data_IF_594350880479
#
_entry.id   IF_594350880479
#
_cell.length_a   1.000
_cell.length_b   1.000
_cell.length_c   1.000
_cell.angle_alpha   90.00
_cell.angle_beta   90.00
_cell.angle_gamma   90.00
#
_symmetry.space_group_name_H-M   'P 1'
#
loop_
_entity.id
_entity.type
_entity.pdbx_description
1 polymer ?
#
# COMPACT_ATOMS: atom_id res chain seq x y z
N UNK A 1 42.25 -9.68 4.19
CA UNK A 1 42.54 -8.60 4.25
C UNK A 1 40.84 -7.80 3.84
N UNK A 2 40.48 -7.70 2.94
CA UNK A 2 39.23 -7.32 2.06
C UNK A 2 37.86 -7.44 3.17
N UNK A 3 37.99 -8.68 3.59
CA UNK A 3 36.33 -9.31 4.39
C UNK A 3 36.70 -8.54 6.04
N UNK A 4 37.47 -8.50 6.30
CA UNK A 4 37.31 -8.00 7.55
C UNK A 4 37.31 -6.19 7.50
N UNK A 5 37.62 -5.21 6.32
CA UNK A 5 37.56 -3.99 6.13
C UNK A 5 36.04 -3.81 5.76
N UNK A 6 35.38 -4.94 4.99
CA UNK A 6 33.83 -4.65 4.57
C UNK A 6 32.71 -5.60 5.42
N UNK A 7 33.41 -5.87 6.77
CA UNK A 7 32.83 -6.21 8.23
C UNK A 7 32.66 -4.85 8.74
N UNK A 8 33.90 -4.39 8.95
CA UNK A 8 33.76 -3.06 9.92
C UNK A 8 32.83 -1.59 9.38
N UNK A 9 32.99 -1.75 8.16
CA UNK A 9 32.29 -0.94 7.21
C UNK A 9 30.47 -1.00 7.69
N UNK A 10 30.22 -2.42 7.47
CA UNK A 10 28.90 -2.90 7.99
C UNK A 10 28.27 -2.26 9.51
N UNK A 11 29.37 -2.91 10.53
CA UNK A 11 29.03 -2.07 11.84
C UNK A 11 28.80 -0.84 11.87
N UNK A 12 29.97 -0.25 11.41
CA UNK A 12 30.28 1.47 11.85
C UNK A 12 28.48 2.17 10.89
N UNK A 13 28.21 1.56 9.56
CA UNK A 13 27.09 1.67 9.09
C UNK A 13 25.86 0.89 10.11
N UNK A 14 25.44 0.32 10.69
CA UNK A 14 24.28 -0.61 11.17
C UNK A 14 24.58 0.44 12.31
N UNK A 15 25.23 1.12 13.05
CA UNK A 15 25.43 2.04 14.09
C UNK A 15 25.11 3.58 13.92
N UNK A 16 24.84 3.57 13.19
CA UNK A 16 24.40 5.19 12.62
C UNK A 16 23.15 5.43 13.31
N UNK A 17 22.16 5.03 13.95
CA UNK A 17 20.86 5.20 14.77
C UNK A 17 21.35 5.47 16.09
N UNK A 18 20.56 6.12 16.57
CA UNK A 18 20.89 6.33 17.94
C UNK A 18 20.53 5.06 18.81
N UNK A 19 19.51 4.61 18.30
CA UNK A 19 18.97 2.87 18.80
C UNK A 19 20.05 2.32 18.57
N UNK A 20 20.68 1.70 17.26
CA UNK A 20 21.34 0.77 17.22
C UNK A 20 23.36 1.34 17.90
N UNK A 21 23.47 2.30 18.19
CA UNK A 21 24.57 2.73 18.88
C UNK A 21 24.10 2.61 20.40
N UNK A 22 22.88 2.27 21.17
CA UNK A 22 22.69 2.49 22.42
C UNK A 22 23.02 0.65 22.64
N UNK A 23 22.11 -0.03 21.55
CA UNK A 23 22.48 -1.38 21.60
C UNK A 23 23.56 -1.97 21.85
N UNK A 24 24.47 -1.75 20.85
CA UNK A 24 26.29 -1.71 20.88
C UNK A 24 26.56 -2.17 22.14
N UNK A 25 26.62 -0.41 23.06
CA UNK A 25 27.30 0.02 24.08
C UNK A 25 26.12 -1.30 25.20
N UNK A 26 25.21 -1.57 25.36
CA UNK A 26 24.55 -2.83 25.98
C UNK A 26 25.32 -3.97 25.84
N UNK A 27 25.45 -4.08 24.93
CA UNK A 27 25.64 -5.61 24.12
C UNK A 27 27.63 -5.53 24.88
N UNK A 28 28.57 -4.44 25.11
CA UNK A 28 29.50 -4.67 25.63
C UNK A 28 29.68 -4.35 26.54
N UNK A 29 28.37 -4.04 27.03
CA UNK A 29 28.83 -4.33 28.96
C UNK A 29 28.43 -5.28 29.35
N UNK A 30 27.38 -6.20 28.65
CA UNK A 30 27.05 -7.34 29.26
C UNK A 30 28.23 -8.48 28.92
N UNK A 31 28.79 -8.44 28.01
CA UNK A 31 29.84 -8.80 27.52
C UNK A 31 31.06 -9.04 28.72
N UNK A 32 31.42 -7.62 29.39
CA UNK A 32 32.09 -7.23 30.64
C UNK A 32 31.62 -8.07 31.64
N UNK A 33 30.95 -7.76 32.40
CA UNK A 33 29.77 -8.50 33.27
C UNK A 33 30.10 -9.90 32.62
N UNK A 34 30.05 -10.94 31.93
CA UNK A 34 30.02 -12.46 31.88
C UNK A 34 31.33 -12.71 31.79
N UNK A 35 32.14 -12.32 31.68
CA UNK A 35 33.36 -12.55 31.83
C UNK A 35 34.23 -11.92 33.22
N UNK A 36 33.25 -11.24 34.33
CA UNK A 36 33.62 -11.21 35.60
C UNK A 36 32.84 -12.12 36.56
N UNK A 37 31.59 -12.28 36.26
CA UNK A 37 30.55 -13.37 36.59
C UNK A 37 31.34 -14.53 37.53
N UNK A 38 32.43 -15.40 36.50
CA UNK A 38 32.80 -16.43 37.06
C UNK A 38 34.50 -16.36 38.39
N UNK A 39 34.38 -14.68 38.61
CA UNK A 39 35.93 -14.55 39.61
C UNK A 39 34.82 -13.84 40.86
N UNK A 40 33.46 -13.93 41.07
CA UNK A 40 32.77 -14.28 42.11
C UNK A 40 32.29 -14.50 42.85
N UNK A 41 32.41 -15.03 44.03
CA UNK A 41 31.82 -15.70 44.93
C UNK A 41 31.02 -15.89 46.25
N UNK A 42 29.84 -15.95 46.26
CA UNK A 42 29.24 -15.67 47.50
C UNK A 42 27.99 -14.57 47.16
N UNK A 43 27.71 -13.66 48.34
CA UNK A 43 26.78 -12.88 48.37
C UNK A 43 27.29 -11.65 46.85
N UNK A 44 28.11 -11.27 46.72
CA UNK A 44 28.42 -10.53 45.40
C UNK A 44 28.23 -11.22 44.00
N UNK A 45 27.69 -12.69 44.27
CA UNK A 45 27.39 -13.05 43.23
C UNK A 45 25.72 -12.76 43.10
N UNK A 46 25.02 -13.27 43.91
CA UNK A 46 23.76 -13.15 44.13
C UNK A 46 23.20 -11.20 43.84
N UNK A 47 23.66 -10.41 44.23
CA UNK A 47 23.94 -8.89 43.91
C UNK A 47 24.15 -8.46 42.69
N UNK A 48 25.04 -8.78 41.52
CA UNK A 48 25.57 -8.79 40.53
C UNK A 48 24.38 -8.99 39.86
N UNK A 49 23.63 -10.32 39.66
CA UNK A 49 22.41 -11.19 39.21
C UNK A 49 21.24 -10.67 39.61
N UNK A 50 21.11 -9.90 40.28
CA UNK A 50 20.03 -9.02 40.79
C UNK A 50 19.78 -7.65 40.23
N UNK A 51 21.09 -7.26 40.25
CA UNK A 51 21.67 -5.90 39.53
C UNK A 51 20.97 -5.91 37.94
N UNK A 52 21.69 -6.98 37.29
CA UNK A 52 21.68 -7.38 35.99
C UNK A 52 19.81 -7.96 35.17
N UNK A 53 19.16 -8.01 36.11
CA UNK A 53 18.20 -8.87 35.78
C UNK A 53 17.26 -7.04 35.86
N UNK A 54 17.26 -6.30 37.22
CA UNK A 54 16.71 -4.50 36.94
C UNK A 54 17.92 -4.21 36.10
N UNK A 55 18.69 -3.81 35.20
CA UNK A 55 19.01 -3.54 34.23
C UNK A 55 18.02 -3.44 33.12
N UNK A 56 18.02 -4.70 32.81
CA UNK A 56 17.20 -5.70 31.96
C UNK A 56 16.08 -4.99 31.98
N UNK A 57 15.46 -5.43 32.85
CA UNK A 57 13.84 -4.68 32.74
C UNK A 57 13.94 -3.14 32.44
N UNK A 58 15.09 -2.19 33.07
CA UNK A 58 15.05 -0.76 32.90
C UNK A 58 14.85 -0.61 31.44
N UNK A 59 16.00 -1.40 30.66
CA UNK A 59 15.94 -1.52 29.15
C UNK A 59 14.86 -1.19 28.30
N UNK A 60 14.05 -2.48 28.54
CA UNK A 60 12.85 -3.11 28.26
C UNK A 60 11.39 -2.27 28.65
N UNK A 61 11.50 -1.46 30.02
CA UNK A 61 10.80 -0.46 29.76
C UNK A 61 11.15 0.84 29.08
N UNK A 62 12.47 1.49 29.03
CA UNK A 62 12.70 2.47 28.13
C UNK A 62 12.30 2.03 26.68
N UNK A 63 12.71 1.14 25.83
CA UNK A 63 12.39 0.66 24.59
C UNK A 63 10.64 0.78 24.42
N UNK A 64 9.88 0.57 25.24
CA UNK A 64 8.62 0.32 25.48
C UNK A 64 7.92 1.37 25.48
N UNK A 65 8.52 2.40 26.15
CA UNK A 65 8.19 3.57 26.73
C UNK A 65 8.34 4.81 25.11
N UNK A 66 9.19 4.26 24.42
CA UNK A 66 9.94 5.13 23.02
C UNK A 66 8.87 4.55 22.37
N UNK A 67 8.93 3.16 21.96
CA UNK A 67 7.81 2.99 21.14
C UNK A 67 6.15 2.90 21.25
N UNK A 68 5.43 3.38 22.34
CA UNK A 68 4.65 4.35 22.69
C UNK A 68 4.68 5.46 22.37
N UNK A 69 5.46 6.33 22.83
CA UNK A 69 5.88 7.82 22.12
C UNK A 69 5.69 7.88 20.86
N UNK A 70 6.94 7.03 20.30
CA UNK A 70 6.59 7.21 18.92
C UNK A 70 5.18 7.27 17.86
N UNK A 71 4.35 6.02 18.75
CA UNK A 71 3.25 5.17 18.27
C UNK A 71 2.42 6.54 18.09
N UNK A 72 2.16 7.46 19.55
CA UNK A 72 1.67 8.56 19.93
C UNK A 72 2.19 9.29 19.07
N UNK A 73 3.38 9.88 18.65
CA UNK A 73 3.68 11.27 17.86
C UNK A 73 3.66 10.83 16.16
N UNK A 74 3.31 9.41 15.54
CA UNK A 74 2.73 9.48 14.31
C UNK A 74 1.35 9.25 14.10
N UNK A 75 0.69 9.13 15.42
CA UNK A 75 -0.65 9.75 15.08
C UNK A 75 -1.32 10.52 15.70
N UNK A 76 -1.21 12.00 15.16
CA UNK A 76 -1.70 13.28 16.02
C UNK A 76 -3.49 12.93 15.57
N UNK A 77 -3.80 12.29 14.48
CA UNK A 77 -5.11 12.03 14.35
C UNK A 77 -5.82 11.46 15.33
N UNK A 78 -5.59 11.06 16.54
CA UNK A 78 -6.19 10.17 17.28
C UNK A 78 -6.41 11.62 18.58
N UNK A 79 -6.08 12.40 18.55
CA UNK A 79 -6.37 13.74 19.63
C UNK A 79 -7.86 13.84 19.24
N UNK A 80 -8.80 12.99 19.91
CA UNK A 80 -10.08 13.67 20.29
C UNK A 80 -10.66 14.67 19.71
N UNK A 81 -10.86 15.30 18.09
CA UNK A 81 -11.36 16.38 17.54
C UNK A 81 -13.16 15.51 17.69
N UNK A 82 -13.51 15.37 18.55
CA UNK A 82 -14.49 15.32 19.03
C UNK A 82 -15.29 15.06 16.86
N UNK A 83 -15.77 14.08 16.98
CA UNK A 83 -16.19 13.31 15.78
C UNK A 83 -17.51 14.76 15.60
N UNK A 84 -17.74 15.71 14.78
CA UNK A 84 -18.58 16.23 14.32
C UNK A 84 -19.19 14.64 14.45
N UNK A 85 -20.53 14.82 15.29
CA UNK A 85 -21.89 13.79 14.17
C UNK A 85 -21.99 13.85 13.20
N UNK A 86 -21.51 13.21 12.23
CA UNK A 86 -21.66 13.60 10.78
C UNK A 86 -23.11 12.90 10.94
N UNK A 87 -24.45 13.67 10.14
CA UNK A 87 -25.54 13.02 9.97
C UNK A 87 -25.20 12.10 9.48
N UNK A 88 -25.55 11.11 9.55
CA UNK A 88 -25.96 9.65 9.12
C UNK A 88 -27.35 9.88 7.87
N UNK A 89 -27.61 11.12 7.35
CA UNK A 89 -28.60 11.43 6.50
C UNK A 89 -28.12 12.71 5.46
N UNK A 90 -26.82 12.74 5.55
CA UNK A 90 -26.59 13.35 4.58
C UNK A 90 -26.77 12.82 3.07
N UNK A 91 -28.31 12.70 2.40
CA UNK A 91 -28.68 12.45 1.54
C UNK A 91 -27.50 13.04 0.02
N UNK A 92 -26.61 11.89 -0.07
CA UNK A 92 -25.47 12.09 -1.45
C UNK A 92 -25.89 13.58 -2.29
N UNK A 93 -25.73 14.65 -2.04
CA UNK A 93 -25.94 15.42 -3.36
C UNK A 93 -24.88 15.53 -4.43
N UNK A 94 -25.82 14.15 -4.97
CA UNK A 94 -25.02 13.83 -6.57
C UNK A 94 -24.95 15.05 -7.04
N UNK A 95 -25.23 16.21 -7.22
CA UNK A 95 -25.46 17.40 -8.45
C UNK A 95 -23.71 18.08 -8.58
N UNK A 96 -22.90 17.35 -7.70
CA UNK A 96 -21.64 17.97 -8.37
C UNK A 96 -21.01 16.85 -8.91
N UNK A 97 -20.48 16.42 -10.28
CA UNK A 97 -19.48 16.07 -10.56
C UNK A 97 -18.31 16.65 -10.27
N UNK A 98 -16.86 16.37 -9.54
CA UNK A 98 -15.92 16.57 -8.97
C UNK A 98 -15.45 17.01 -10.69
N UNK A 99 -14.20 18.13 -10.24
CA UNK A 99 -13.58 18.08 -11.65
C UNK A 99 -12.73 16.89 -11.70
N UNK A 100 -12.47 16.73 -12.79
CA UNK A 100 -11.36 15.69 -13.41
C UNK A 100 -9.77 16.46 -13.20
N UNK A 101 -9.72 16.20 -12.49
CA UNK A 101 -7.29 15.61 -11.93
C UNK A 101 -6.74 14.73 -12.57
N UNK A 102 -7.51 13.49 -12.78
CA UNK A 102 -6.66 12.79 -13.53
C UNK A 102 -7.32 11.99 -14.49
N UNK A 103 -6.48 11.62 -15.70
CA UNK A 103 -7.15 10.76 -16.86
C UNK A 103 -7.88 9.00 -16.49
N UNK A 104 -6.69 8.77 -15.72
CA UNK A 104 -6.79 7.25 -14.99
C UNK A 104 -6.17 7.15 -13.71
N UNK A 105 -7.27 6.14 -12.98
CA UNK A 105 -6.81 5.84 -11.67
C UNK A 105 -6.19 4.03 -12.37
N UNK A 106 -5.04 4.15 -11.66
CA UNK A 106 -4.57 2.31 -12.21
C UNK A 106 -4.31 2.08 -10.70
N UNK A 107 -5.23 0.80 -10.34
CA UNK A 107 -5.23 -0.13 -9.29
C UNK A 107 -4.77 -1.45 -9.85
N UNK A 108 -4.18 -1.83 -8.60
CA UNK A 108 -2.94 -3.09 -9.20
C UNK A 108 -2.83 -3.52 -7.00
N UNK A 109 -2.99 -5.19 -6.71
CA UNK A 109 -2.38 -5.73 -6.33
C UNK A 109 -1.18 -5.27 -5.66
N UNK A 110 -1.26 -4.78 -3.72
CA UNK A 110 0.08 -4.49 -3.42
C UNK A 110 0.27 -4.86 -1.97
N UNK A 111 -0.64 -5.10 -0.63
CA UNK A 111 -0.29 -5.36 0.36
C UNK A 111 -0.36 -6.93 0.39
N UNK A 112 -0.63 -7.68 -0.61
CA UNK A 112 -0.78 -9.25 -0.22
C UNK A 112 -0.05 -9.84 -1.12
N UNK A 113 1.32 -8.84 -1.20
CA UNK A 113 2.38 -9.99 -2.09
C UNK A 113 3.86 -10.43 -0.87
N UNK A 114 4.31 -11.31 -1.45
CA UNK A 114 5.74 -11.23 -0.99
C UNK A 114 6.26 -10.19 -1.99
N UNK A 115 7.74 -9.45 -1.18
CA UNK A 115 8.78 -8.46 -2.04
C UNK A 115 8.84 -9.23 -3.39
N UNK A 116 9.35 -10.25 -3.91
CA UNK A 116 9.82 -10.42 -5.09
C UNK A 116 8.50 -10.75 -5.80
N UNK A 117 7.32 -10.81 -5.60
CA UNK A 117 5.89 -10.63 -5.85
C UNK A 117 5.49 -9.60 -6.56
N UNK A 118 5.92 -8.46 -4.84
CA UNK A 118 5.51 -7.12 -5.28
C UNK A 118 6.36 -6.63 -6.39
N UNK A 119 7.53 -6.59 -6.26
CA UNK A 119 8.81 -6.09 -7.65
C UNK A 119 8.28 -6.68 -8.93
N UNK A 120 7.63 -8.03 -8.66
CA UNK A 120 7.29 -8.49 -10.06
C UNK A 120 6.31 -7.37 -10.66
N UNK A 121 4.97 -7.16 -10.13
CA UNK A 121 3.86 -7.22 -10.41
C UNK A 121 4.19 -5.68 -11.07
N UNK A 122 4.83 -4.53 -9.37
CA UNK A 122 5.39 -3.60 -9.74
C UNK A 122 5.91 -3.00 -11.33
N UNK A 123 7.13 -3.75 -11.47
CA UNK A 123 7.81 -3.83 -13.03
C UNK A 123 6.70 -3.81 -14.05
N UNK A 124 5.58 -4.52 -13.77
CA UNK A 124 4.75 -5.08 -15.00
C UNK A 124 3.77 -4.07 -15.13
N UNK A 125 3.27 -3.30 -14.16
CA UNK A 125 2.45 -2.58 -13.99
C UNK A 125 3.03 -1.22 -14.39
N UNK A 126 4.07 -0.81 -14.03
CA UNK A 126 4.74 0.77 -14.89
C UNK A 126 4.65 0.92 -15.89
N UNK A 127 4.94 -0.95 -16.77
CA UNK A 127 5.14 -0.36 -17.98
C UNK A 127 3.85 -0.16 -18.73
N UNK A 128 2.45 -0.93 -18.23
CA UNK A 128 1.79 -0.87 -18.61
C UNK A 128 0.96 0.88 -18.16
N UNK A 129 1.59 1.41 -17.25
CA UNK A 129 1.18 2.89 -16.90
C UNK A 129 2.68 4.00 -17.95
N UNK A 130 3.58 3.41 -18.04
CA UNK A 130 4.02 4.06 -19.38
C UNK A 130 3.50 4.08 -20.45
N UNK A 131 2.85 3.19 -20.73
CA UNK A 131 2.18 2.74 -22.64
C UNK A 131 1.25 3.41 -22.77
N UNK A 132 0.31 3.58 -21.57
CA UNK A 132 -1.13 4.75 -21.19
C UNK A 132 -0.23 6.05 -21.25
N UNK A 133 0.93 6.37 -21.14
CA UNK A 133 1.31 8.21 -21.13
C UNK A 133 1.66 8.26 -22.45
N UNK A 134 2.30 7.42 -23.05
CA UNK A 134 3.12 7.46 -24.20
C UNK A 134 2.60 7.14 -25.89
N UNK A 135 1.27 6.32 -25.56
CA UNK A 135 0.87 6.05 -26.66
C UNK A 135 -0.74 5.86 -26.22
N UNK A 136 -1.38 5.94 -25.81
CA UNK A 136 -3.22 6.77 -25.41
C UNK A 136 -2.60 7.67 -24.88
N UNK A 137 -1.86 8.72 -24.48
CA UNK A 137 -2.03 10.39 -24.41
C UNK A 137 -2.56 10.61 -23.16
N UNK A 138 -2.57 9.86 -22.57
CA UNK A 138 -3.04 9.80 -21.02
C UNK A 138 -2.00 10.07 -20.12
N UNK A 139 -1.64 12.18 -19.87
CA UNK A 139 -0.55 12.41 -19.34
C UNK A 139 -0.91 12.53 -17.50
N UNK A 140 -2.16 12.51 -17.05
CA UNK A 140 -2.13 12.62 -15.37
C UNK A 140 -2.77 10.95 -15.15
N UNK A 141 -1.89 10.33 -14.71
CA UNK A 141 -2.54 9.04 -14.13
C UNK A 141 -2.04 8.94 -12.25
N UNK A 142 -2.83 8.50 -11.61
CA UNK A 142 -2.84 8.19 -10.41
C UNK A 142 -2.62 6.78 -10.31
N UNK A 143 -1.56 5.94 -9.42
CA UNK A 143 -1.09 4.76 -9.46
C UNK A 143 -0.32 5.15 -7.76
N UNK A 144 -0.80 4.32 -7.06
CA UNK A 144 -0.30 4.36 -5.53
C UNK A 144 1.24 3.62 -5.38
N UNK A 145 1.37 2.89 -6.41
CA UNK A 145 2.70 2.24 -6.05
C UNK A 145 4.11 3.51 -6.88
N UNK A 146 3.73 4.28 -7.84
CA UNK A 146 4.63 4.74 -8.14
C UNK A 146 5.41 5.42 -7.87
N UNK A 147 5.82 5.77 -6.28
CA UNK A 147 6.25 6.30 -5.60
C UNK A 147 6.80 5.34 -4.19
N UNK A 148 5.83 4.54 -3.71
CA UNK A 148 6.35 3.05 -3.07
C UNK A 148 7.75 2.46 -3.69
N UNK A 149 8.74 2.57 -3.31
CA UNK A 149 9.34 1.30 -3.74
C UNK A 149 9.80 0.03 -2.93
N UNK A 150 9.82 -0.21 -1.70
CA UNK A 150 9.24 -1.24 -1.21
C UNK A 150 7.91 -1.43 -0.23
N UNK A 151 7.26 -2.57 0.39
CA UNK A 151 6.09 -2.49 1.33
C UNK A 151 7.00 -2.07 2.57
N UNK A 152 7.81 -1.63 2.74
CA UNK A 152 8.08 -1.08 4.37
C UNK A 152 7.67 0.78 3.94
N UNK A 153 7.67 0.96 3.25
CA UNK A 153 7.15 2.44 2.39
C UNK A 153 5.51 2.81 2.39
N UNK A 154 4.88 1.75 2.89
CA UNK A 154 3.13 1.64 2.52
C UNK A 154 2.56 2.94 3.35
N UNK A 155 2.21 3.56 3.32
CA UNK A 155 1.14 4.41 4.19
C UNK A 155 0.54 3.62 5.35
N UNK A 156 0.01 4.54 6.29
CA UNK A 156 -1.20 3.83 6.96
C UNK A 156 -2.38 3.84 6.33
N UNK A 157 -3.32 2.74 6.80
CA UNK A 157 -4.07 2.95 5.87
C UNK A 157 -5.58 3.54 5.92
N UNK A 158 -5.41 4.79 7.08
CA UNK A 158 -6.24 5.46 7.20
C UNK A 158 -5.99 6.38 5.76
N UNK A 159 -4.66 7.20 5.92
CA UNK A 159 -4.18 7.79 4.89
C UNK A 159 -4.44 7.33 3.54
N UNK A 160 -3.72 5.70 3.08
CA UNK A 160 -4.34 5.69 1.41
C UNK A 160 -5.72 5.95 1.21
N UNK A 161 -6.70 5.30 1.83
CA UNK A 161 -8.50 4.87 1.65
C UNK A 161 -8.45 6.92 1.58
N UNK A 162 -8.46 8.11 1.97
CA UNK A 162 -9.34 9.08 1.58
C UNK A 162 -8.28 9.65 -0.13
N UNK A 163 -7.12 9.35 0.05
CA UNK A 163 -6.66 9.87 -1.26
C UNK A 163 -6.60 9.11 -2.33
N UNK A 164 -7.31 7.72 -2.25
CA UNK A 164 -7.35 6.67 -2.94
C UNK A 164 -8.96 7.44 -3.60
N UNK A 165 -9.74 6.96 -2.73
CA UNK A 165 -11.20 7.61 -2.81
C UNK A 165 -10.70 8.96 -3.33
N UNK A 166 -10.23 9.99 -3.57
CA UNK A 166 -10.08 11.56 -3.86
C UNK A 166 -9.32 11.25 -5.21
N UNK A 167 -8.76 10.24 -5.57
CA UNK A 167 -7.91 10.05 -6.93
C UNK A 167 -9.05 9.41 -7.89
N UNK A 168 -10.10 8.44 -7.44
CA UNK A 168 -10.99 7.92 -8.27
C UNK A 168 -12.37 8.73 -8.33
N UNK A 169 -12.69 9.29 -7.43
CA UNK A 169 -13.86 10.43 -7.85
C UNK A 169 -13.13 11.54 -8.40
N UNK A 170 -12.02 11.71 -8.51
CA UNK A 170 -11.43 13.33 -9.60
C UNK A 170 -10.66 12.39 -11.23
N UNK A 171 -10.98 10.83 -11.50
CA UNK A 171 -10.37 10.66 -12.53
C UNK A 171 -11.72 9.89 -13.39
N UNK A 172 -10.94 9.95 -14.89
CA UNK A 172 -12.45 9.68 -15.70
C UNK A 172 -12.31 8.38 -15.68
N UNK A 173 -11.50 7.66 -16.27
CA UNK A 173 -11.07 6.12 -16.21
C UNK A 173 -10.63 5.30 -14.88
N UNK A 174 -11.36 4.20 -14.48
CA UNK A 174 -10.78 3.30 -13.88
C UNK A 174 -10.10 1.66 -13.93
N UNK A 175 -8.68 1.81 -14.30
CA UNK A 175 -8.01 0.56 -14.66
C UNK A 175 -8.16 0.06 -13.39
N UNK A 176 -8.31 -1.89 -13.24
CA UNK A 176 -8.24 -2.39 -12.41
C UNK A 176 -6.89 -3.94 -13.10
N UNK A 177 -6.10 -3.93 -12.66
CA UNK A 177 -4.89 -4.89 -13.20
C UNK A 177 -4.75 -6.23 -12.49
N UNK A 178 -5.38 -7.37 -12.36
CA UNK A 178 -5.45 -8.37 -11.52
C UNK A 178 -5.09 -9.95 -11.72
N UNK A 179 -3.68 -9.85 -11.64
CA UNK A 179 -2.59 -10.86 -11.95
C UNK A 179 -3.05 -12.48 -11.26
N UNK A 180 -3.83 -12.19 -10.05
CA UNK A 180 -3.62 -13.36 -9.34
C UNK A 180 -4.95 -13.10 -7.86
N UNK A 181 -5.46 -13.99 -8.07
CA UNK A 181 -6.61 -13.77 -6.61
C UNK A 181 -5.94 -13.73 -5.37
N UNK A 182 -6.45 -12.48 -4.78
CA UNK A 182 -5.77 -12.17 -4.02
C UNK A 182 -6.97 -11.17 -2.84
N UNK A 183 -6.63 -11.08 -1.56
CA UNK A 183 -7.67 -10.46 -0.53
C UNK A 183 -6.82 -8.87 -1.07
N UNK A 184 -7.35 -7.88 -1.49
CA UNK A 184 -6.93 -6.44 -1.72
C UNK A 184 -7.59 -5.77 -1.85
N UNK A 185 -7.07 -4.05 -1.51
CA UNK A 185 -8.59 -3.48 -1.28
C UNK A 185 -8.58 -2.91 -2.89
N UNK A 186 -8.05 -3.21 -3.93
CA UNK A 186 -8.44 -3.07 -5.37
C UNK A 186 -9.73 -3.56 -5.77
N UNK A 187 -10.33 -4.62 -5.00
CA UNK A 187 -11.59 -4.67 -5.10
C UNK A 187 -12.60 -3.89 -4.67
N UNK A 188 -12.38 -3.32 -3.52
CA UNK A 188 -13.26 -2.02 -3.03
C UNK A 188 -13.24 -1.06 -3.59
N UNK A 189 -11.49 -0.72 -4.20
CA UNK A 189 -12.00 0.66 -5.12
C UNK A 189 -12.26 0.22 -6.21
N UNK A 190 -12.51 -0.70 -6.81
CA UNK A 190 -13.03 -1.15 -7.97
C UNK A 190 -14.61 -1.23 -7.94
N UNK A 191 -15.21 -1.15 -6.76
CA UNK A 191 -16.44 -1.22 -6.08
C UNK A 191 -16.90 0.34 -6.19
N UNK A 192 -16.16 1.08 -5.49
CA UNK A 192 -16.17 2.38 -5.91
C UNK A 192 -16.04 2.89 -6.81
N UNK A 193 -15.28 2.84 -7.86
CA UNK A 193 -15.00 3.24 -9.19
C UNK A 193 -16.85 2.58 -9.89
N UNK A 194 -17.06 1.89 -9.85
CA UNK A 194 -18.17 1.30 -10.10
C UNK A 194 -19.96 2.05 -9.46
N UNK A 195 -19.70 2.17 -8.18
CA UNK A 195 -20.77 3.10 -7.98
C UNK A 195 -20.89 4.55 -8.27
N UNK A 196 -19.94 5.16 -8.42
CA UNK A 196 -19.66 6.26 -8.87
C UNK A 196 -19.32 6.34 -10.59
N UNK A 197 -19.81 5.67 -11.17
CA UNK A 197 -20.34 5.39 -12.75
C UNK A 197 -18.73 5.79 -13.53
N UNK A 198 -18.08 5.21 -13.08
CA UNK A 198 -17.01 5.31 -13.73
C UNK A 198 -16.54 4.15 -14.87
N UNK A 199 -15.42 4.87 -15.82
CA UNK A 199 -15.73 4.20 -17.20
C UNK A 199 -14.33 3.08 -16.88
N UNK A 200 -14.51 1.78 -16.41
CA UNK A 200 -14.18 0.78 -15.90
C UNK A 200 -13.54 -0.31 -17.27
N UNK A 201 -11.74 -0.65 -16.73
CA UNK A 201 -11.73 -1.52 -17.48
C UNK A 201 -10.84 -2.13 -16.57
N UNK A 202 -11.57 -3.49 -16.40
CA UNK A 202 -10.59 -4.61 -15.56
C UNK A 202 -9.91 -5.77 -16.46
N UNK A 203 -8.72 -5.48 -16.30
CA UNK A 203 -7.52 -6.55 -17.23
C UNK A 203 -7.13 -7.76 -15.73
N UNK A 204 -7.62 -8.96 -16.03
CA UNK A 204 -7.82 -9.75 -14.99
C UNK A 204 -6.84 -11.17 -15.41
N UNK A 205 -5.92 -11.56 -14.76
CA UNK A 205 -6.00 -13.43 -15.31
C UNK A 205 -6.65 -14.41 -15.87
N UNK A 206 -7.78 -14.27 -14.76
CA UNK A 206 -8.90 -15.24 -15.09
C UNK A 206 -10.63 -14.88 -14.29
N UNK A 207 -11.71 -15.27 -15.13
CA UNK A 207 -12.66 -14.16 -14.20
C UNK A 207 -12.93 -14.77 -13.14
N UNK A 208 -12.59 -16.30 -12.65
CA UNK A 208 -12.86 -16.75 -11.55
C UNK A 208 -11.75 -16.05 -10.43
N UNK A 209 -11.65 -15.51 -10.30
CA UNK A 209 -10.41 -14.40 -9.80
C UNK A 209 -11.34 -13.59 -9.14
N UNK A 210 -11.78 -12.79 -9.80
CA UNK A 210 -12.58 -11.75 -9.26
C UNK A 210 -13.79 -12.56 -8.62
N UNK A 211 -14.19 -11.71 -7.57
CA UNK A 211 -16.00 -11.92 -6.58
C UNK A 211 -16.89 -11.93 -7.75
N UNK A 212 -17.56 -13.47 -7.09
CA UNK A 212 -18.55 -13.71 -8.41
C UNK A 212 -19.77 -12.42 -8.61
N UNK A 213 -20.05 -11.71 -8.21
CA UNK A 213 -20.69 -10.18 -8.47
C UNK A 213 -20.04 -9.35 -9.71
N UNK A 214 -18.63 -9.48 -9.73
CA UNK A 214 -18.15 -8.80 -10.61
C UNK A 214 -17.57 -9.60 -11.87
N UNK A 215 -17.95 -11.02 -11.65
CA UNK A 215 -17.49 -11.89 -13.16
C UNK A 215 -18.18 -11.25 -14.04
N UNK A 216 -19.82 -10.80 -14.05
CA UNK A 216 -20.51 -10.60 -15.68
C UNK A 216 -21.17 -9.10 -14.77
N UNK A 217 -20.43 -8.32 -14.25
CA UNK A 217 -20.76 -6.88 -14.02
C UNK A 217 -20.77 -5.90 -15.65
N UNK A 218 -19.77 -6.48 -17.03
CA UNK A 218 -19.80 -5.82 -17.53
C UNK A 218 -21.20 -6.20 -19.04
N UNK A 219 -22.08 -7.02 -18.23
CA UNK A 219 -23.13 -7.63 -18.93
C UNK A 219 -23.97 -6.64 -18.47
N UNK A 220 -23.74 -5.83 -17.46
CA UNK A 220 -24.99 -5.42 -16.49
C UNK A 220 -24.79 -3.90 -16.64
N UNK A 221 -23.40 -3.21 -16.68
CA UNK A 221 -23.19 -1.92 -17.13
C UNK A 221 -22.36 -1.91 -18.31
N UNK A 222 -22.77 -0.74 -18.69
CA UNK A 222 -22.53 -0.54 -19.92
C UNK A 222 -20.77 -0.19 -20.13
N UNK A 223 -20.64 0.78 -18.68
CA UNK A 223 -19.22 1.43 -18.38
C UNK A 223 -18.45 0.72 -18.24
N UNK A 224 -18.74 -0.85 -17.88
CA UNK A 224 -17.52 -1.71 -17.54
C UNK A 224 -16.88 -2.87 -18.93
N UNK A 225 -15.80 -3.00 -19.08
CA UNK A 225 -15.21 -3.79 -19.51
C UNK A 225 -13.73 -4.82 -18.90
N UNK A 226 -14.20 -5.99 -19.39
CA UNK A 226 -12.99 -6.66 -18.73
C UNK A 226 -12.39 -7.85 -19.90
N UNK A 227 -11.15 -7.90 -19.56
CA UNK A 227 -10.42 -8.29 -20.64
C UNK A 227 -9.50 -9.26 -19.86
N UNK A 228 -9.48 -10.86 -20.13
CA UNK A 228 -8.81 -11.62 -19.76
C UNK A 228 -7.21 -12.17 -20.61
N UNK A 229 -6.32 -11.71 -19.79
CA UNK A 229 -4.97 -11.75 -20.56
C UNK A 229 -4.26 -12.68 -19.72
N UNK A 230 -2.70 -13.17 -20.16
CA UNK A 230 -1.83 -13.76 -20.33
C UNK A 230 -0.61 -13.82 -19.24
N UNK A 231 0.15 -12.49 -20.09
CA UNK A 231 0.92 -11.72 -19.78
C UNK A 231 0.93 -9.88 -19.96
N UNK A 232 1.63 -9.81 -19.40
CA UNK A 232 1.64 -8.07 -19.29
C UNK A 232 1.30 -7.27 -20.45
N UNK A 233 2.36 -8.28 -21.59
CA UNK A 233 2.41 -8.04 -22.76
C UNK A 233 1.38 -7.36 -23.58
N UNK A 234 0.20 -8.77 -23.21
CA UNK A 234 -1.26 -8.10 -24.28
C UNK A 234 -1.79 -7.09 -23.54
N UNK A 235 -1.93 -6.72 -22.54
CA UNK A 235 -2.25 -5.84 -21.99
C UNK A 235 -1.86 -4.09 -22.66
N UNK A 236 -0.77 -4.30 -23.03
CA UNK A 236 -0.01 -3.32 -23.77
C UNK A 236 -0.36 -3.68 -25.29
N UNK A 237 -0.13 -4.33 -25.79
CA UNK A 237 -0.66 -4.75 -27.16
C UNK A 237 -2.43 -4.46 -27.37
N UNK A 238 -3.41 -4.58 -26.51
CA UNK A 238 -4.58 -4.16 -26.42
C UNK A 238 -4.87 -2.92 -26.16
N UNK A 239 -4.23 -1.85 -25.47
CA UNK A 239 -3.99 -0.51 -24.92
C UNK A 239 -4.15 -0.11 -26.40
N UNK A 240 -2.57 -0.28 -27.60
CA UNK A 240 -1.94 -0.06 -28.66
C UNK A 240 -3.04 -0.22 -29.17
N UNK A 241 -3.62 -1.50 -29.41
CA UNK A 241 -4.04 -1.53 -30.59
C UNK A 241 -5.36 -1.07 -31.06
N UNK A 242 -6.53 -1.21 -29.82
CA UNK A 242 -7.68 -0.88 -29.97
C UNK A 242 -8.61 0.18 -29.37
N UNK A 243 -7.73 1.46 -29.19
CA UNK A 243 -7.44 2.64 -29.26
C UNK A 243 -9.10 3.07 -27.82
N UNK A 244 -8.62 1.97 -26.76
CA UNK A 244 -9.81 1.71 -25.89
C UNK A 244 -10.22 2.91 -25.05
N UNK A 245 -9.56 3.77 -24.81
CA UNK A 245 -9.81 5.00 -23.77
C UNK A 245 -10.22 6.30 -24.55
N UNK A 246 -10.31 6.10 -25.93
CA UNK A 246 -11.00 7.52 -27.34
C UNK A 246 -11.88 6.40 -27.39
N UNK A 247 -12.40 4.83 -27.61
CA UNK A 247 -13.52 4.13 -27.95
C UNK A 247 -14.64 4.85 -27.15
N UNK A 248 -15.49 5.41 -27.56
CA UNK A 248 -17.05 5.67 -27.41
C UNK A 248 -17.63 4.67 -26.37
N UNK A 249 -17.61 4.61 -25.33
CA UNK A 249 -18.05 3.73 -24.66
C UNK A 249 -20.29 4.04 -25.15
N UNK A 250 -20.44 3.97 -26.72
CA UNK A 250 -21.67 4.31 -26.87
C UNK A 250 -22.91 3.80 -26.26
N UNK A 251 -23.41 3.74 -25.42
CA UNK A 251 -24.43 3.75 -24.58
C UNK A 251 -25.27 3.05 -25.38
N UNK A 252 -25.35 1.42 -25.45
CA UNK A 252 -26.05 0.52 -26.31
C UNK A 252 -27.61 0.56 -25.60
N UNK A 253 -27.74 1.03 -24.60
CA UNK A 253 -28.72 0.94 -23.84
C UNK A 253 -29.42 2.41 -24.16
N UNK A 254 -30.66 2.63 -25.07
CA UNK A 254 -31.80 3.30 -24.77
C UNK A 254 -33.11 2.98 -23.78
N UNK A 255 -32.37 2.09 -22.71
CA UNK A 255 -33.29 2.19 -21.70
C UNK A 255 -33.16 3.22 -20.83
N UNK A 256 -34.33 3.87 -21.03
CA UNK A 256 -35.29 4.60 -20.28
C UNK A 256 -34.41 4.96 -18.25
N UNK A 257 -33.61 5.55 -18.12
CA UNK A 257 -33.29 6.15 -16.70
C UNK A 257 -34.61 5.35 -15.50
N UNK A 258 -34.92 4.79 -14.78
CA UNK A 258 -35.72 4.42 -13.95
C UNK A 258 -35.94 5.97 -12.89
N UNK A 259 -36.67 6.50 -13.24
CA UNK A 259 -37.28 7.60 -12.18
C UNK A 259 -37.22 7.09 -10.71
N UNK A 260 -36.42 7.60 -9.93
CA UNK A 260 -36.58 7.15 -8.65
C UNK A 260 -37.27 8.57 -8.18
#
# INVERSE_FOLDING_TARGET
>A
MKIVQDFWVKIINAVQSKLAFFVLVMLILQGILFYIVPKLEGVDLTLLLAGWFLLMIITILIVAFKVAEKTEASNPALKTKERPEVPLHVKPTIDRVPPVKYNVFVSSPMAALSDKQFQADRRNVSQVVECLRNNCGKTSIFWAAESIKSPEEFDPPAISVETDIEAIETSEYFILIFYRKSPSSVLFEAGIALALGKKCIYFIRNRNHLPFLMRNVSEVFSNVKIYEFTKPDDIIRFLTDNDVLNSNFKNRNGRAQPTV
#
